data_IF_266233093992
#
_entry.id   IF_266233093992
#
_cell.length_a   1.000
_cell.length_b   1.000
_cell.length_c   1.000
_cell.angle_alpha   90.00
_cell.angle_beta   90.00
_cell.angle_gamma   90.00
#
_symmetry.space_group_name_H-M   'P 1'
#
loop_
_entity.id
_entity.type
_entity.pdbx_description
1 polymer ?
#
# COMPACT_ATOMS: atom_id res chain seq x y z
N UNK A 1 20.49 5.53 -3.77
CA UNK A 1 21.53 6.33 -3.97
C UNK A 1 22.62 6.65 -3.31
N UNK A 2 23.96 7.14 -3.71
CA UNK A 2 25.04 7.20 -2.96
C UNK A 2 26.17 8.13 -3.11
N UNK A 3 26.38 9.10 -2.24
CA UNK A 3 27.02 10.32 -2.56
C UNK A 3 28.40 10.18 -1.35
N UNK A 4 29.75 10.16 -1.91
CA UNK A 4 31.11 10.56 -1.93
C UNK A 4 31.22 11.63 -1.01
N UNK A 5 32.06 11.49 -0.34
CA UNK A 5 32.65 12.65 0.65
C UNK A 5 34.01 13.43 -0.31
N UNK A 6 34.04 14.53 -0.02
CA UNK A 6 33.23 15.76 0.76
C UNK A 6 31.27 16.35 -0.13
N UNK A 7 30.57 16.04 0.65
CA UNK A 7 29.51 16.71 0.15
C UNK A 7 28.85 17.96 0.30
N UNK A 8 28.36 18.55 -0.17
CA UNK A 8 27.46 19.52 0.26
C UNK A 8 26.18 19.02 0.79
N UNK A 9 25.54 20.34 2.31
CA UNK A 9 24.45 19.87 2.62
C UNK A 9 23.15 19.67 2.16
N UNK A 10 23.02 20.98 0.86
CA UNK A 10 22.49 21.19 0.17
C UNK A 10 21.57 20.08 -0.88
N UNK A 11 22.69 19.32 -1.67
CA UNK A 11 22.83 18.20 -2.31
C UNK A 11 22.41 16.95 -1.22
N UNK A 12 22.75 16.72 -0.08
CA UNK A 12 22.26 15.59 0.74
C UNK A 12 20.74 15.66 0.80
N UNK A 13 20.25 16.95 1.18
CA UNK A 13 19.27 17.27 1.65
C UNK A 13 18.20 17.20 0.35
N UNK A 14 18.68 17.66 -0.35
CA UNK A 14 17.76 17.55 -1.81
C UNK A 14 17.65 16.00 -2.22
N UNK A 15 18.70 15.39 -2.46
CA UNK A 15 17.99 13.71 -2.47
C UNK A 15 17.80 13.01 -1.40
N UNK A 16 17.65 13.23 -0.26
CA UNK A 16 17.24 12.87 0.52
C UNK A 16 15.19 13.11 0.18
N UNK A 17 14.96 14.72 0.51
CA UNK A 17 13.69 15.18 -0.44
C UNK A 17 13.47 14.47 -1.41
N UNK A 18 14.02 13.68 -2.59
CA UNK A 18 13.45 13.18 -4.05
C UNK A 18 13.58 11.75 -3.77
N UNK A 19 14.07 11.24 -2.32
CA UNK A 19 13.50 9.93 -2.28
C UNK A 19 12.35 9.37 -1.03
N UNK A 20 12.42 10.89 -0.46
CA UNK A 20 11.04 10.68 0.10
C UNK A 20 10.12 11.47 -0.61
N UNK A 21 9.94 12.11 -2.03
CA UNK A 21 9.19 12.23 -2.70
C UNK A 21 8.30 11.40 -3.87
N UNK A 22 7.20 10.47 -2.66
CA UNK A 22 6.51 9.54 -3.14
C UNK A 22 5.67 10.16 -4.19
N UNK A 23 5.21 10.59 -5.08
CA UNK A 23 4.07 11.13 -5.99
C UNK A 23 2.91 10.46 -5.74
N UNK A 24 2.25 10.45 -4.39
CA UNK A 24 1.48 9.15 -4.34
C UNK A 24 2.15 7.71 -4.34
N UNK A 25 2.48 7.22 -3.71
CA UNK A 25 2.55 5.83 -3.75
C UNK A 25 1.54 5.15 -5.00
N UNK A 26 2.68 4.21 -5.77
CA UNK A 26 1.74 3.14 -6.66
C UNK A 26 0.80 2.75 -5.87
N UNK A 27 -0.78 2.93 -6.57
CA UNK A 27 -2.16 2.26 -5.98
C UNK A 27 -1.56 0.87 -5.71
N UNK A 28 -1.55 0.55 -4.38
CA UNK A 28 -1.33 -0.35 -3.76
C UNK A 28 -1.91 -1.63 -4.06
N UNK A 29 -1.74 -3.10 -5.20
CA UNK A 29 -2.39 -3.68 -6.06
C UNK A 29 -3.11 -4.43 -4.54
N UNK A 30 -4.42 -4.55 -4.72
CA UNK A 30 -5.60 -5.49 -4.07
C UNK A 30 -4.71 -6.85 -3.54
N UNK A 31 -5.27 -7.21 -2.31
CA UNK A 31 -4.59 -8.03 -1.75
C UNK A 31 -5.71 -9.73 -2.03
N UNK A 32 -4.96 -10.17 -2.66
CA UNK A 32 -5.71 -11.30 -3.52
C UNK A 32 -5.63 -12.49 -2.97
N UNK A 33 -6.49 -13.42 -2.68
CA UNK A 33 -6.48 -14.78 -1.73
C UNK A 33 -7.32 -15.91 -2.39
N UNK A 34 -6.52 -16.54 -3.26
CA UNK A 34 -7.55 -17.58 -4.09
C UNK A 34 -8.87 -16.29 -4.86
N UNK A 35 -9.99 -16.86 -4.78
CA UNK A 35 -10.68 -15.70 -5.26
C UNK A 35 -11.06 -14.66 -4.99
N UNK A 36 -10.89 -14.37 -3.50
CA UNK A 36 -11.10 -13.09 -2.52
C UNK A 36 -10.04 -11.98 -3.39
N UNK A 37 -10.58 -10.71 -3.41
CA UNK A 37 -9.69 -9.65 -3.60
C UNK A 37 -10.14 -8.44 -2.70
N UNK A 38 -8.95 -8.00 -2.09
CA UNK A 38 -9.21 -6.64 -1.24
C UNK A 38 -8.59 -5.58 -1.43
N UNK A 39 -9.31 -4.35 -1.51
CA UNK A 39 -8.89 -3.15 -1.84
C UNK A 39 -8.42 -2.18 -0.74
N UNK A 40 -7.40 -2.07 -0.09
CA UNK A 40 -6.82 -1.84 0.75
C UNK A 40 -6.89 -0.03 1.28
N UNK A 41 -7.55 0.86 -0.15
CA UNK A 41 -7.49 1.81 -0.40
C UNK A 41 -9.25 2.32 -0.13
N UNK A 42 -9.86 1.62 -1.19
CA UNK A 42 -11.16 1.89 -1.40
C UNK A 42 -11.96 0.98 -0.18
N UNK A 43 -11.66 0.14 -0.04
CA UNK A 43 -11.94 -1.16 0.96
C UNK A 43 -13.17 -1.86 -0.02
N UNK A 44 -13.05 -1.68 -1.02
CA UNK A 44 -13.81 -2.54 -1.81
C UNK A 44 -13.17 -4.38 -1.67
N UNK A 45 -14.27 -5.19 -1.55
CA UNK A 45 -14.33 -6.48 -1.81
C UNK A 45 -14.61 -7.38 -2.66
N UNK A 46 -14.34 -8.10 -3.69
CA UNK A 46 -14.61 -8.98 -4.68
C UNK A 46 -14.13 -10.26 -4.50
N UNK A 47 -15.15 -11.12 -4.78
CA UNK A 47 -15.00 -13.15 -4.74
C UNK A 47 -15.71 -12.96 -6.13
N UNK A 48 -14.56 -13.74 -7.40
CA UNK A 48 -14.19 -14.48 -8.00
C UNK A 48 -15.11 -13.07 -9.38
N UNK A 49 -14.25 -11.76 -9.04
CA UNK A 49 -14.45 -10.79 -9.77
C UNK A 49 -15.67 -9.88 -9.50
N UNK A 50 -16.48 -10.49 -8.85
CA UNK A 50 -18.05 -9.62 -8.36
C UNK A 50 -18.10 -9.03 -7.45
N UNK A 51 -18.78 -7.67 -7.19
CA UNK A 51 -18.47 -6.66 -5.96
C UNK A 51 -19.48 -7.34 -4.73
N UNK A 52 -18.75 -7.20 -3.43
CA UNK A 52 -19.36 -8.03 -2.48
C UNK A 52 -19.64 -6.98 -1.29
N UNK A 53 -21.22 -6.62 -0.89
CA UNK A 53 -20.56 -5.89 0.16
C UNK A 53 -21.20 -6.36 1.19
N UNK A 54 -19.85 -6.02 1.96
CA UNK A 54 -20.23 -6.48 3.36
C UNK A 54 -20.73 -5.67 4.77
N UNK A 55 -21.19 -6.44 6.18
CA UNK A 55 -21.18 -4.61 6.88
C UNK A 55 -20.21 -4.78 7.94
N UNK A 56 -20.29 -3.30 8.11
CA UNK A 56 -19.27 -2.44 8.62
C UNK A 56 -18.45 -3.43 9.61
N UNK A 57 -19.10 -4.16 10.36
CA UNK A 57 -17.80 -5.54 11.39
C UNK A 57 -17.16 -6.32 11.03
N UNK A 58 -17.97 -7.21 9.74
CA UNK A 58 -17.10 -8.37 8.71
C UNK A 58 -15.92 -7.44 7.80
N UNK A 59 -16.43 -6.29 7.09
CA UNK A 59 -15.54 -5.56 6.76
C UNK A 59 -13.98 -4.86 7.43
N UNK A 60 -14.52 -4.77 8.48
CA UNK A 60 -12.98 -4.31 9.51
C UNK A 60 -12.35 -5.46 9.97
N UNK A 61 -13.01 -6.74 9.82
CA UNK A 61 -12.76 -7.92 10.86
C UNK A 61 -11.64 -8.42 8.97
N UNK A 62 -12.36 -8.16 8.02
CA UNK A 62 -11.10 -8.98 7.36
C UNK A 62 -10.26 -7.79 6.46
N UNK A 63 -10.50 -6.33 6.35
CA UNK A 63 -9.56 -5.74 6.68
C UNK A 63 -7.96 -6.42 7.70
N UNK A 64 -8.63 -6.60 8.71
CA UNK A 64 -7.48 -7.05 9.86
C UNK A 64 -7.06 -7.87 9.60
N UNK A 65 -7.92 -9.20 8.96
CA UNK A 65 -7.26 -10.54 8.46
C UNK A 65 -6.27 -10.03 6.88
N UNK A 66 -6.50 -9.57 6.08
CA UNK A 66 -5.79 -9.36 5.02
C UNK A 66 -4.48 -8.71 5.14
N UNK A 67 -4.30 -7.58 6.48
CA UNK A 67 -3.44 -6.47 6.60
C UNK A 67 -2.44 -7.62 7.06
N UNK A 68 -2.79 -8.95 7.86
CA UNK A 68 -1.91 -10.11 8.13
C UNK A 68 -1.35 -11.13 7.71
N UNK A 69 -2.25 -11.32 6.49
CA UNK A 69 -2.17 -12.43 5.28
C UNK A 69 -0.65 -12.56 4.99
N UNK A 70 0.27 -13.19 4.82
CA UNK A 70 1.58 -13.08 4.56
C UNK A 70 2.27 -13.10 5.83
N UNK A 71 2.24 -12.95 7.03
CA UNK A 71 2.90 -13.19 8.00
C UNK A 71 3.10 -14.54 8.63
#
# INVERSE_FOLDING_TARGET
DYLTKPFDADELMARIRACLRRPGGDPQPPVVVGALSFDLETREVCVNGEAVVLHRRELALLETLVRHAGR
#
